data_IF_609117178390
#
_entry.id   IF_609117178390
#
_cell.length_a   1.000
_cell.length_b   1.000
_cell.length_c   1.000
_cell.angle_alpha   90.00
_cell.angle_beta   90.00
_cell.angle_gamma   90.00
#
_symmetry.space_group_name_H-M   'P 1'
#
loop_
_entity.id
_entity.type
_entity.pdbx_description
1 polymer ?
#
# COMPACT_ATOMS: atom_id res chain seq x y z
N UNK A 1 30.63 -10.74 -30.32
CA UNK A 1 29.89 -10.09 -28.86
C UNK A 1 28.42 -11.09 -29.39
N UNK A 2 27.42 -11.41 -28.68
CA UNK A 2 26.29 -11.72 -29.03
C UNK A 2 25.18 -10.73 -28.36
N UNK A 3 24.84 -9.63 -28.67
CA UNK A 3 24.09 -8.90 -27.90
C UNK A 3 22.99 -9.88 -27.52
N UNK A 4 22.81 -10.06 -26.43
CA UNK A 4 21.39 -10.87 -25.27
C UNK A 4 20.59 -10.22 -25.57
N UNK A 5 20.20 -10.30 -26.46
CA UNK A 5 18.49 -8.81 -26.52
C UNK A 5 17.50 -9.55 -25.61
N UNK A 6 17.43 -9.24 -24.74
CA UNK A 6 16.39 -9.48 -23.64
C UNK A 6 15.03 -9.14 -23.94
N UNK A 7 13.94 -10.17 -24.86
CA UNK A 7 12.82 -9.86 -24.77
C UNK A 7 12.55 -9.46 -23.36
N UNK A 8 11.93 -8.22 -23.18
CA UNK A 8 11.20 -7.81 -21.87
C UNK A 8 9.50 -8.32 -22.39
N UNK A 9 9.03 -9.31 -22.26
CA UNK A 9 7.53 -10.43 -21.97
C UNK A 9 7.00 -8.99 -21.42
N UNK A 10 6.14 -7.68 -21.90
CA UNK A 10 5.13 -7.35 -20.94
C UNK A 10 3.92 -7.75 -20.83
N UNK A 11 3.51 -9.14 -21.04
CA UNK A 11 2.81 -9.61 -20.60
C UNK A 11 2.60 -9.48 -19.22
N UNK A 12 1.65 -8.84 -18.78
CA UNK A 12 0.66 -8.56 -17.47
C UNK A 12 0.36 -9.98 -17.30
N UNK A 13 0.78 -10.94 -16.62
CA UNK A 13 0.10 -12.14 -16.23
C UNK A 13 -0.33 -11.75 -14.87
N UNK A 14 -1.63 -11.54 -15.31
CA UNK A 14 -2.15 -11.66 -14.02
C UNK A 14 -2.44 -13.39 -13.36
N UNK A 15 -2.14 -13.09 -12.01
CA UNK A 15 -1.23 -15.17 -11.97
C UNK A 15 -2.73 -15.64 -12.14
N UNK A 16 -3.00 -16.64 -12.56
CA UNK A 16 -4.19 -17.31 -12.58
C UNK A 16 -4.29 -18.49 -11.30
N UNK A 17 -5.22 -17.78 -10.33
CA UNK A 17 -4.97 -18.00 -8.79
C UNK A 17 -5.58 -19.77 -8.83
N UNK A 18 -4.98 -20.95 -7.52
CA UNK A 18 -5.87 -22.11 -7.63
C UNK A 18 -6.54 -22.15 -7.89
N UNK A 19 -6.93 -23.39 -7.70
CA UNK A 19 -8.54 -23.73 -7.97
C UNK A 19 -9.10 -24.18 -6.35
N UNK A 20 -10.00 -23.44 -6.14
CA UNK A 20 -10.53 -24.32 -4.65
C UNK A 20 -12.07 -24.39 -5.09
N UNK A 21 -12.81 -25.42 -4.16
CA UNK A 21 -14.50 -25.18 -4.88
C UNK A 21 -14.68 -25.33 -6.31
N UNK A 22 -14.25 -25.50 -7.37
CA UNK A 22 -14.01 -25.45 -9.00
C UNK A 22 -14.43 -24.83 -9.67
N UNK A 23 -13.58 -23.40 -8.71
CA UNK A 23 -13.56 -22.03 -9.25
C UNK A 23 -12.10 -21.59 -8.81
N UNK A 24 -11.21 -20.69 -9.93
CA UNK A 24 -10.17 -19.90 -9.70
C UNK A 24 -10.46 -19.20 -8.66
N UNK A 25 -9.51 -19.15 -7.63
CA UNK A 25 -9.29 -18.60 -6.43
C UNK A 25 -9.28 -16.64 -6.63
N UNK A 26 -9.67 -15.88 -6.67
CA UNK A 26 -8.98 -14.22 -6.38
C UNK A 26 -7.82 -13.90 -5.44
N UNK A 27 -6.96 -12.84 -5.80
CA UNK A 27 -6.16 -12.22 -4.71
C UNK A 27 -7.53 -11.27 -3.40
N UNK A 28 -7.08 -11.82 -2.27
CA UNK A 28 -7.45 -10.80 -1.74
C UNK A 28 -6.56 -9.66 -0.90
N UNK A 29 -6.95 -8.28 -1.44
CA UNK A 29 -5.34 -7.76 -0.64
C UNK A 29 -6.00 -6.86 0.26
N UNK A 30 -7.13 -7.26 0.91
CA UNK A 30 -7.69 -6.94 2.25
C UNK A 30 -7.18 -7.70 3.66
N UNK A 31 -7.10 -7.22 4.78
CA UNK A 31 -6.67 -8.56 6.00
C UNK A 31 -7.76 -9.42 6.09
N UNK A 32 -7.30 -10.36 6.27
CA UNK A 32 -8.53 -11.36 7.37
C UNK A 32 -9.35 -10.71 8.27
N UNK A 33 -10.66 -10.56 8.18
CA UNK A 33 -11.42 -10.00 8.85
C UNK A 33 -11.04 -9.15 10.50
N UNK A 34 -10.15 -9.02 10.83
CA UNK A 34 -9.56 -8.67 12.24
C UNK A 34 -8.80 -7.58 12.15
N UNK A 35 -7.68 -7.09 10.82
CA UNK A 35 -6.89 -5.77 10.77
C UNK A 35 -7.35 -4.92 10.49
N UNK A 36 -8.29 -4.00 11.22
CA UNK A 36 -8.03 -2.80 11.78
C UNK A 36 -7.44 -2.36 12.28
N UNK A 37 -6.23 -3.04 12.97
CA UNK A 37 -5.51 -2.58 13.70
C UNK A 37 -4.15 -2.17 12.82
N UNK A 38 -4.53 -0.37 12.93
CA UNK A 38 -3.84 0.20 11.65
C UNK A 38 -2.16 0.58 12.56
N UNK A 39 -1.80 -1.09 12.79
CA UNK A 39 -0.69 -1.09 14.15
C UNK A 39 -0.24 -2.13 13.74
N UNK A 40 -0.32 -2.99 13.03
CA UNK A 40 0.23 -4.36 12.56
C UNK A 40 1.62 -4.35 11.87
N UNK A 41 2.92 -4.49 12.91
CA UNK A 41 3.76 -4.38 11.89
C UNK A 41 4.27 -5.72 11.27
N UNK A 42 3.38 -6.84 11.69
CA UNK A 42 3.79 -7.83 10.24
C UNK A 42 2.86 -7.18 9.48
N UNK A 43 3.71 -7.85 8.01
CA UNK A 43 2.90 -7.45 6.56
C UNK A 43 2.06 -8.15 6.13
N UNK A 44 1.07 -7.63 5.79
CA UNK A 44 -0.26 -8.17 5.13
C UNK A 44 -0.12 -8.64 4.59
N UNK A 45 0.16 -10.14 4.47
CA UNK A 45 0.12 -11.10 2.88
C UNK A 45 -0.91 -11.01 2.08
N UNK A 46 -0.77 -10.49 0.92
CA UNK A 46 -2.20 -11.06 0.31
C UNK A 46 -2.51 -12.68 0.36
N UNK A 47 -3.27 -12.86 0.48
CA UNK A 47 -4.05 -14.29 0.53
C UNK A 47 -4.58 -14.69 -0.79
N UNK A 48 -4.46 -15.88 -1.55
CA UNK A 48 -5.69 -16.19 -2.38
C UNK A 48 -7.20 -16.45 -1.47
N UNK A 49 -7.92 -16.08 -1.94
CA UNK A 49 -9.57 -16.24 -1.36
C UNK A 49 -10.30 -16.87 -2.56
N UNK A 50 -11.32 -18.04 -2.09
CA UNK A 50 -12.00 -18.68 -2.53
C UNK A 50 -13.42 -18.51 -2.24
N UNK A 51 -14.44 -17.85 -3.30
CA UNK A 51 -15.65 -17.80 -2.68
C UNK A 51 -16.66 -18.44 -1.75
N UNK A 52 -16.26 -19.70 -1.29
CA UNK A 52 -16.83 -20.63 -0.17
C UNK A 52 -16.09 -20.17 1.34
N UNK A 53 -15.62 -18.92 1.16
CA UNK A 53 -14.44 -18.55 2.29
C UNK A 53 -13.17 -19.12 2.71
N UNK A 54 -12.81 -20.10 2.26
CA UNK A 54 -11.33 -20.48 2.12
C UNK A 54 -10.26 -19.68 1.41
N UNK A 55 -9.41 -19.70 2.73
CA UNK A 55 -8.44 -18.92 2.32
C UNK A 55 -6.62 -19.40 2.36
N UNK A 56 -6.13 -19.41 1.48
CA UNK A 56 -4.73 -20.18 1.74
C UNK A 56 -3.61 -18.64 1.24
N UNK A 57 -2.33 -19.03 1.61
CA UNK A 57 -1.32 -18.23 1.48
C UNK A 57 -0.52 -17.97 0.05
N UNK A 58 -0.41 -16.79 -0.23
CA UNK A 58 0.22 -16.76 -1.68
C UNK A 58 1.19 -17.51 -2.00
N UNK A 59 2.25 -16.86 -1.26
CA UNK A 59 3.54 -17.62 -1.13
C UNK A 59 3.99 -19.53 -0.75
N UNK A 60 2.52 -19.69 -0.80
CA UNK A 60 2.75 -21.53 -0.46
C UNK A 60 2.64 -22.23 -1.88
N UNK A 61 2.36 -21.41 -2.92
CA UNK A 61 2.29 -21.83 -4.49
C UNK A 61 2.83 -20.80 -5.20
N UNK A 62 2.70 -19.45 -4.95
CA UNK A 62 3.82 -19.41 -6.20
C UNK A 62 4.08 -17.68 -5.57
N UNK A 63 5.91 -17.81 -4.80
CA UNK A 63 6.24 -17.14 -4.46
C UNK A 63 6.74 -15.40 -5.66
N UNK A 64 6.86 -15.97 -6.90
CA UNK A 64 6.93 -15.05 -7.67
C UNK A 64 5.92 -13.97 -7.76
N UNK A 65 4.75 -14.36 -7.58
CA UNK A 65 3.19 -13.65 -7.42
C UNK A 65 3.06 -12.88 -6.02
N UNK A 66 3.89 -13.45 -5.21
CA UNK A 66 3.78 -12.70 -3.94
C UNK A 66 4.60 -11.52 -3.66
N UNK A 67 5.94 -11.74 -4.45
CA UNK A 67 7.13 -10.47 -5.05
C UNK A 67 6.22 -9.43 -5.50
N UNK A 68 5.85 -9.55 -6.79
CA UNK A 68 4.70 -8.74 -7.63
C UNK A 68 3.78 -8.14 -7.01
N UNK A 69 3.10 -8.70 -6.11
CA UNK A 69 2.25 -7.93 -5.47
C UNK A 69 2.46 -6.86 -4.08
N UNK A 70 3.25 -7.62 -3.38
CA UNK A 70 3.94 -6.93 -2.79
C UNK A 70 4.60 -5.51 -3.02
N UNK A 71 5.04 -5.95 -4.33
CA UNK A 71 5.55 -4.34 -5.15
C UNK A 71 4.13 -3.46 -5.23
N UNK A 72 3.58 -3.89 -5.77
CA UNK A 72 1.94 -3.10 -6.53
C UNK A 72 1.31 -2.51 -4.98
N UNK A 73 1.62 -3.34 -3.78
CA UNK A 73 1.08 -2.41 -2.78
C UNK A 73 1.91 -1.72 -2.22
N UNK A 74 3.69 -1.82 -2.10
CA UNK A 74 4.06 -0.67 -2.04
C UNK A 74 4.10 0.70 -3.18
N UNK A 75 4.15 0.31 -4.40
CA UNK A 75 3.42 1.58 -5.11
C UNK A 75 2.27 2.02 -5.00
N UNK A 76 1.01 1.61 -4.39
CA UNK A 76 -0.07 1.79 -4.12
C UNK A 76 0.15 2.82 -2.76
N UNK A 77 0.71 2.77 -1.78
CA UNK A 77 1.17 2.93 -0.88
C UNK A 77 2.08 4.11 -0.38
N UNK A 78 2.85 3.89 -1.48
CA UNK A 78 3.59 4.91 -2.08
C UNK A 78 2.45 6.73 -2.40
N UNK A 79 1.64 5.85 -3.48
CA UNK A 79 0.68 6.96 -3.60
C UNK A 79 -0.27 7.63 -2.63
N UNK A 80 -0.85 6.62 -1.76
CA UNK A 80 -1.82 7.41 -0.72
C UNK A 80 -0.36 8.03 0.25
N UNK A 81 0.47 7.76 0.50
CA UNK A 81 1.37 8.51 1.22
C UNK A 81 1.56 10.03 0.81
N UNK A 82 1.78 9.99 -0.50
CA UNK A 82 1.89 11.62 -1.34
C UNK A 82 0.49 12.29 -1.47
N UNK A 83 -0.89 11.49 -1.43
CA UNK A 83 -2.27 12.30 -1.29
C UNK A 83 -2.03 12.78 -0.12
N UNK A 84 -1.67 11.50 0.96
CA UNK A 84 -1.79 12.18 2.55
C UNK A 84 -1.11 13.30 3.00
N UNK A 85 0.22 13.16 2.52
CA UNK A 85 1.19 14.56 3.10
C UNK A 85 0.75 15.70 2.48
N UNK A 86 0.00 15.79 0.93
CA UNK A 86 -0.37 16.96 0.52
C UNK A 86 -2.16 17.35 1.17
N UNK A 87 -2.58 16.22 1.46
CA UNK A 87 -3.68 16.58 2.04
C UNK A 87 -3.08 17.04 3.64
N UNK A 88 -2.44 16.76 4.33
CA UNK A 88 -1.68 17.27 5.84
C UNK A 88 -1.02 18.83 5.43
N UNK A 89 0.04 18.90 4.53
CA UNK A 89 0.03 20.69 3.92
C UNK A 89 -1.12 21.06 3.62
N UNK A 90 -1.88 20.79 3.13
CA UNK A 90 -3.49 21.79 3.04
C UNK A 90 -4.22 22.11 4.06
N UNK A 91 -3.85 21.30 5.40
CA UNK A 91 -5.45 21.60 6.39
C UNK A 91 -4.53 22.21 7.18
N UNK A 92 -2.73 22.13 6.75
CA UNK A 92 -1.70 22.93 8.28
C UNK A 92 -2.24 24.37 7.94
N UNK A 93 -2.07 25.03 6.21
CA UNK A 93 -2.00 26.31 5.43
C UNK A 93 -3.49 26.41 6.20
N UNK A 94 -4.30 25.98 5.84
CA UNK A 94 -5.65 26.42 5.96
C UNK A 94 -5.87 26.92 7.94
N UNK A 95 -5.26 26.10 9.03
CA UNK A 95 -5.40 26.27 10.25
C UNK A 95 -4.31 27.66 10.32
N UNK A 96 -3.32 27.95 9.45
CA UNK A 96 -2.60 28.83 9.70
C UNK A 96 -3.14 30.20 9.39
N UNK A 97 -4.00 29.80 7.93
CA UNK A 97 -4.66 31.20 7.66
C UNK A 97 -5.88 31.42 8.41
N UNK A 98 -6.55 30.86 9.31
CA UNK A 98 -7.51 31.17 10.16
C UNK A 98 -7.27 31.86 11.59
N UNK A 99 -5.50 31.86 11.51
CA UNK A 99 -5.13 32.30 12.73
C UNK A 99 -4.14 31.61 13.81
N UNK A 100 -4.24 30.16 13.62
CA UNK A 100 -3.63 29.42 14.25
C UNK A 100 -2.37 29.50 14.41
N UNK A 101 -1.56 29.72 15.65
CA UNK A 101 -0.17 29.84 15.81
C UNK A 101 0.36 28.19 15.03
N UNK A 102 1.64 28.28 14.11
CA UNK A 102 1.98 26.94 13.49
C UNK A 102 2.99 26.60 14.36
N UNK A 103 3.15 26.43 15.30
CA UNK A 103 4.06 25.79 16.42
C UNK A 103 3.19 24.92 17.27
N UNK A 104 2.50 25.80 17.66
CA UNK A 104 1.50 25.19 18.50
C UNK A 104 0.62 24.29 18.06
N UNK A 105 0.09 24.47 16.78
CA UNK A 105 -0.28 23.22 15.42
C UNK A 105 0.46 22.22 15.31
N UNK A 106 1.51 22.27 15.46
CA UNK A 106 2.62 21.56 14.63
C UNK A 106 2.68 20.05 15.93
N UNK A 107 2.95 21.04 16.95
CA UNK A 107 3.26 20.59 18.56
C UNK A 107 2.13 19.36 18.46
N UNK A 108 0.73 19.76 18.31
CA UNK A 108 -0.40 18.99 18.53
C UNK A 108 -0.53 17.64 17.48
N UNK A 109 -0.03 18.00 16.22
CA UNK A 109 -0.15 17.23 15.28
C UNK A 109 1.08 16.30 14.96
N UNK A 110 2.03 16.30 15.82
CA UNK A 110 2.98 15.18 16.37
C UNK A 110 3.54 15.80 14.58
N UNK A 111 3.85 17.05 14.56
CA UNK A 111 4.73 17.88 13.11
C UNK A 111 5.90 18.08 13.41
N UNK A 112 7.26 17.59 13.15
CA UNK A 112 8.83 17.89 13.47
C UNK A 112 8.61 19.42 13.15
N UNK A 113 9.02 20.45 14.41
CA UNK A 113 9.11 21.81 13.83
C UNK A 113 9.83 22.08 12.87
N UNK A 114 10.92 21.45 12.09
CA UNK A 114 11.90 21.66 10.83
C UNK A 114 10.89 21.79 9.99
N UNK A 115 9.73 20.77 9.92
CA UNK A 115 8.87 20.61 8.79
C UNK A 115 7.66 21.55 8.48
N UNK A 116 7.41 22.66 9.40
CA UNK A 116 6.85 23.87 9.66
C UNK A 116 7.04 24.79 8.11
N UNK A 117 8.40 24.92 8.34
CA UNK A 117 8.36 25.68 6.79
C UNK A 117 7.79 25.21 5.26
N UNK A 118 7.86 24.19 5.32
CA UNK A 118 7.99 22.84 4.30
C UNK A 118 6.60 22.88 3.83
N UNK A 119 5.88 23.14 4.71
CA UNK A 119 4.25 22.55 4.79
C UNK A 119 3.43 23.80 4.85
N UNK A 120 3.94 25.30 4.90
CA UNK A 120 3.85 26.74 4.73
C UNK A 120 4.00 26.83 3.33
N UNK A 121 5.23 26.29 2.62
CA UNK A 121 5.37 26.89 1.37
C UNK A 121 4.55 26.87 0.65
#
# INVERSE_FOLDING_TARGET
MAENDVHVVTDQVIPVGPVHCGAHMAISAGPSHDAMKWVSVEPIWPEWACGCGFRMDIDAIDPVSGVWIAALRRQSLQHELAISQNTLALAFRKAVDAGVNPQALAEVAGVPAAEIETLLA
#
